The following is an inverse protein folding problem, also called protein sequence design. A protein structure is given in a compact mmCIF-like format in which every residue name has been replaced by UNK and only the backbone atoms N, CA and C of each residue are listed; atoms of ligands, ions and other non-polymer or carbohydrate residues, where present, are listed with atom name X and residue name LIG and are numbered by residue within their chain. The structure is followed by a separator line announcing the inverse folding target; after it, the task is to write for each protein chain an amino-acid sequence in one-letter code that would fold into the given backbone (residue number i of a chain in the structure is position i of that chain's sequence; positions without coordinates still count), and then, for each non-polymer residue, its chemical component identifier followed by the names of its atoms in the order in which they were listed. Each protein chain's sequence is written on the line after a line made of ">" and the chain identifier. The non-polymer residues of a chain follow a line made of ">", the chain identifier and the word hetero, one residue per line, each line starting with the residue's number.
data_IF_778090520878
#
_entry.id   IF_778090520878
#
_cell.length_a   1.000
_cell.length_b   1.000
_cell.length_c   1.000
_cell.angle_alpha   90.00
_cell.angle_beta   90.00
_cell.angle_gamma   90.00
#
_symmetry.space_group_name_H-M   'P 1'
#
loop_
_entity.id
_entity.type
_entity.pdbx_description
1 polymer ?
#
# COMPACT_ATOMS: atom_id res chain seq x y z
N UNK A 1 18.73 5.53 -2.13
CA UNK A 1 18.53 4.47 -2.96
C UNK A 1 18.46 3.30 -1.48
N UNK A 2 18.05 3.16 -0.88
CA UNK A 2 17.82 1.95 0.04
C UNK A 2 17.95 1.05 -0.62
N UNK A 3 18.87 0.05 -0.12
CA UNK A 3 19.18 -1.24 -0.51
C UNK A 3 18.27 -1.72 0.44
N UNK A 4 17.27 -2.71 0.10
CA UNK A 4 16.43 -3.45 1.13
C UNK A 4 17.10 -4.42 1.71
N UNK A 5 17.39 -4.52 3.20
CA UNK A 5 18.38 -5.83 4.03
C UNK A 5 17.78 -7.15 3.34
N UNK A 6 18.67 -7.59 2.84
CA UNK A 6 18.62 -8.73 2.25
C UNK A 6 18.42 -10.13 2.99
N UNK A 7 18.67 -9.40 4.54
CA UNK A 7 18.77 -10.90 5.38
C UNK A 7 17.45 -11.07 6.24
N UNK A 8 17.13 -12.39 5.82
CA UNK A 8 15.90 -13.20 5.68
C UNK A 8 15.19 -12.75 7.07
N UNK A 9 13.27 -12.08 6.46
CA UNK A 9 12.42 -12.54 7.10
C UNK A 9 11.72 -13.20 6.02
N UNK A 10 12.31 -14.05 5.03
CA UNK A 10 11.93 -14.89 3.43
C UNK A 10 11.77 -16.11 4.63
N UNK A 11 12.15 -16.60 5.80
CA UNK A 11 12.12 -18.07 6.37
C UNK A 11 10.74 -18.52 5.58
N UNK A 12 9.72 -17.84 5.12
CA UNK A 12 8.79 -18.59 4.60
C UNK A 12 8.60 -19.64 3.31
N UNK A 13 9.59 -18.67 2.75
CA UNK A 13 10.37 -19.96 1.46
C UNK A 13 11.10 -21.08 1.76
N UNK A 14 11.45 -21.23 3.01
CA UNK A 14 12.77 -22.32 3.16
C UNK A 14 11.98 -23.45 3.30
N UNK A 15 10.56 -23.54 3.25
CA UNK A 15 9.96 -25.27 3.24
C UNK A 15 9.23 -25.04 1.57
N UNK A 16 9.93 -24.35 0.79
CA UNK A 16 9.21 -24.57 -0.56
C UNK A 16 10.58 -25.64 -0.88
N UNK A 17 9.79 -26.55 -2.12
CA UNK A 17 10.53 -27.11 -2.47
C UNK A 17 10.99 -27.00 -3.99
N UNK A 18 12.23 -26.89 -4.11
CA UNK A 18 12.19 -26.52 -5.55
C UNK A 18 11.60 -26.98 -6.96
N UNK A 19 10.85 -28.27 -6.73
CA UNK A 19 10.07 -29.38 -7.35
C UNK A 19 8.88 -28.37 -7.56
N UNK A 20 8.23 -28.05 -6.22
CA UNK A 20 6.88 -27.20 -6.46
C UNK A 20 7.43 -26.02 -7.13
N UNK A 21 8.60 -24.84 -7.09
CA UNK A 21 8.87 -24.32 -7.26
C UNK A 21 9.04 -24.20 -8.92
N UNK A 22 9.63 -25.05 -9.03
CA UNK A 22 9.58 -25.19 -10.80
C UNK A 22 8.82 -25.68 -11.75
N UNK A 23 7.31 -25.97 -11.07
CA UNK A 23 5.91 -26.47 -11.37
C UNK A 23 5.26 -25.43 -11.47
N UNK A 24 5.23 -24.20 -10.67
CA UNK A 24 4.72 -22.66 -10.50
C UNK A 24 4.85 -22.56 -11.91
N UNK A 25 3.28 -21.80 -12.72
CA UNK A 25 3.34 -20.96 -13.91
C UNK A 25 3.80 -19.94 -13.74
N UNK A 26 4.86 -19.38 -14.84
CA UNK A 26 5.15 -17.60 -14.64
C UNK A 26 4.17 -16.99 -15.81
N UNK A 27 4.90 -15.78 -15.60
CA UNK A 27 4.87 -15.34 -14.42
C UNK A 27 3.75 -15.10 -13.03
N UNK A 28 4.19 -15.29 -12.09
CA UNK A 28 2.99 -15.73 -11.08
C UNK A 28 3.37 -14.97 -9.81
N UNK A 29 2.83 -14.25 -9.40
CA UNK A 29 2.48 -13.84 -7.37
C UNK A 29 2.55 -14.94 -6.61
N UNK A 30 3.13 -15.13 -5.73
CA UNK A 30 3.33 -16.43 -4.63
C UNK A 30 3.02 -15.47 -3.56
N UNK A 31 1.73 -15.44 -2.54
CA UNK A 31 1.68 -15.07 -1.67
C UNK A 31 1.76 -15.80 -0.43
N UNK A 32 2.63 -15.78 0.77
CA UNK A 32 2.66 -16.26 1.85
C UNK A 32 1.71 -16.07 2.81
N UNK A 33 0.90 -17.23 3.14
CA UNK A 33 -0.02 -16.95 4.10
C UNK A 33 0.46 -16.71 5.81
N UNK A 34 1.85 -17.52 5.56
CA UNK A 34 2.04 -17.54 7.53
C UNK A 34 3.10 -15.87 7.73
N UNK A 35 3.22 -15.33 6.40
CA UNK A 35 3.62 -14.03 6.43
C UNK A 35 2.66 -13.07 6.85
N UNK A 36 1.89 -13.45 6.22
CA UNK A 36 0.47 -12.39 6.52
C UNK A 36 -0.10 -12.61 7.76
N UNK A 37 -0.03 -13.64 8.30
CA UNK A 37 -0.70 -13.86 9.43
C UNK A 37 0.38 -13.49 10.70
N UNK A 38 1.62 -13.47 10.65
CA UNK A 38 2.37 -12.57 11.14
C UNK A 38 2.37 -11.23 11.38
N UNK A 39 2.20 -10.64 10.32
CA UNK A 39 2.10 -9.03 10.15
C UNK A 39 0.55 -8.69 10.95
N UNK A 40 -0.40 -9.45 10.59
CA UNK A 40 -1.47 -9.46 11.09
C UNK A 40 -1.82 -9.53 12.89
N UNK A 41 -0.44 -10.54 13.42
CA UNK A 41 -0.53 -10.63 14.75
C UNK A 41 0.21 -9.46 15.55
N UNK A 42 1.37 -8.95 15.10
CA UNK A 42 1.70 -7.24 15.12
C UNK A 42 0.77 -5.94 14.88
N UNK A 43 -0.11 -6.37 13.99
CA UNK A 43 -1.11 -5.39 14.08
C UNK A 43 -1.90 -5.48 15.06
N UNK A 44 -2.91 -6.69 15.59
CA UNK A 44 -3.31 -6.82 16.34
C UNK A 44 -3.24 -6.39 17.64
N UNK A 45 -1.64 -6.48 17.82
CA UNK A 45 -0.96 -6.27 18.98
C UNK A 45 -1.19 -4.78 19.57
N UNK A 46 -0.84 -4.33 18.83
CA UNK A 46 -0.84 -2.47 18.26
C UNK A 46 -2.36 -2.52 19.21
N UNK A 47 -3.64 -2.67 18.72
CA UNK A 47 -4.57 -2.43 18.75
C UNK A 47 -5.39 -2.84 20.03
N UNK A 48 -5.03 -4.20 20.43
CA UNK A 48 -4.93 -4.59 22.08
C UNK A 48 -4.75 -3.83 22.61
N UNK A 49 -3.58 -3.02 22.56
CA UNK A 49 -2.48 -2.42 23.68
C UNK A 49 -3.29 -1.12 24.18
N UNK A 50 -3.60 -0.26 22.57
CA UNK A 50 -3.83 1.20 22.49
C UNK A 50 -5.26 1.30 22.85
N UNK A 51 -6.47 0.27 21.99
CA UNK A 51 -7.14 0.78 21.47
C UNK A 51 -7.69 1.31 20.33
N UNK A 52 -6.67 1.94 19.24
CA UNK A 52 -6.64 2.46 18.11
C UNK A 52 -7.47 1.02 17.02
N UNK A 53 -7.85 1.42 15.73
CA UNK A 53 -8.39 0.73 14.76
C UNK A 53 -7.35 0.94 13.94
N UNK A 54 -6.76 -0.24 13.16
CA UNK A 54 -6.01 -0.47 12.20
C UNK A 54 -7.23 -0.96 10.67
N UNK A 55 -6.98 -0.22 9.58
CA UNK A 55 -7.54 -0.41 8.30
C UNK A 55 -6.64 -1.36 7.26
N UNK A 56 -7.12 -1.83 6.40
CA UNK A 56 -6.09 -2.25 5.19
C UNK A 56 -6.48 -0.88 3.83
N UNK A 57 -5.31 -0.42 3.43
CA UNK A 57 -5.53 0.67 2.25
C UNK A 57 -5.35 -0.21 1.70
N UNK A 58 -6.73 -0.71 0.93
CA UNK A 58 -6.74 -1.24 -0.11
C UNK A 58 -5.97 -0.66 -1.55
N UNK A 59 -5.48 0.17 -1.70
CA UNK A 59 -4.37 0.50 -2.84
C UNK A 59 -3.02 0.03 -3.00
N UNK A 60 -2.96 -0.28 -1.60
CA UNK A 60 -1.09 -1.39 -1.60
C UNK A 60 -1.33 -2.47 -1.65
N UNK A 61 -3.13 -3.50 -1.33
CA UNK A 61 -2.94 -4.79 -1.22
C UNK A 61 -4.67 -4.94 -1.53
N UNK A 62 -5.25 -5.52 -2.04
CA UNK A 62 -6.68 -5.94 -2.81
C UNK A 62 -7.19 -7.26 -3.09
N UNK A 63 -5.95 -8.39 -2.42
CA UNK A 63 -6.28 -9.71 -2.96
C UNK A 63 -7.26 -10.13 -1.62
N UNK A 64 -8.72 -10.15 -2.22
CA UNK A 64 -9.92 -10.45 -1.20
C UNK A 64 -10.01 -11.75 -0.94
N UNK A 65 -9.48 -12.48 -2.04
CA UNK A 65 -9.37 -14.11 -1.58
C UNK A 65 -8.64 -14.23 -0.07
N UNK A 66 -7.86 -13.40 0.58
CA UNK A 66 -7.17 -13.21 1.75
C UNK A 66 -7.89 -12.11 2.62
N UNK A 67 -9.25 -11.83 2.37
CA UNK A 67 -9.74 -10.54 3.50
C UNK A 67 -10.34 -11.56 4.66
N UNK A 68 -10.90 -12.51 4.50
CA UNK A 68 -10.85 -13.40 5.21
C UNK A 68 -9.93 -14.20 6.25
N UNK A 69 -8.96 -14.13 5.69
CA UNK A 69 -7.35 -14.21 6.56
C UNK A 69 -7.22 -13.26 7.42
N UNK A 70 -7.22 -11.86 6.97
CA UNK A 70 -6.81 -10.59 7.29
C UNK A 70 -7.93 -10.34 8.38
N UNK A 71 -9.24 -10.49 8.20
CA UNK A 71 -10.57 -9.92 8.96
C UNK A 71 -10.35 -10.21 10.44
N UNK A 72 -9.82 -11.15 10.98
CA UNK A 72 -9.51 -11.18 12.49
C UNK A 72 -8.52 -10.35 13.37
N UNK A 73 -8.10 -9.67 12.38
CA UNK A 73 -6.38 -9.06 12.64
C UNK A 73 -6.54 -7.00 12.72
N UNK A 74 -7.81 -7.04 11.45
CA UNK A 74 -7.81 -5.98 11.30
C UNK A 74 -9.40 -5.47 11.07
N UNK A 75 -9.48 -3.80 11.71
CA UNK A 75 -10.71 -3.20 12.43
C UNK A 75 -11.85 -3.26 11.09
N UNK A 76 -10.93 -2.88 9.74
CA UNK A 76 -11.91 -3.02 8.16
C UNK A 76 -10.81 -2.61 7.11
N UNK A 77 -11.63 -1.53 6.27
CA UNK A 77 -10.42 -1.47 5.02
C UNK A 77 -10.34 0.30 5.05
N UNK A 78 -9.28 0.87 4.21
CA UNK A 78 -9.46 1.60 3.51
C UNK A 78 -9.55 2.01 2.14
N UNK A 79 -10.27 2.52 1.12
CA UNK A 79 -10.80 2.97 -0.18
C UNK A 79 -10.00 4.07 -0.76
N UNK A 80 -9.95 4.37 -1.55
CA UNK A 80 -9.27 5.58 -2.47
C UNK A 80 -10.79 5.64 -3.45
N UNK A 81 -11.47 4.92 -3.52
CA UNK A 81 -12.63 5.21 -4.48
C UNK A 81 -13.67 4.48 -4.34
N UNK A 82 -14.99 4.83 -5.60
CA UNK A 82 -16.18 3.99 -5.05
C UNK A 82 -15.58 2.30 -5.15
N UNK A 83 -14.84 1.63 -6.30
CA UNK A 83 -15.08 0.27 -6.39
C UNK A 83 -14.28 0.24 -5.47
N UNK A 84 -13.01 0.80 -4.64
CA UNK A 84 -12.56 -0.02 -3.33
C UNK A 84 -13.35 -0.15 -2.21
N UNK A 85 -14.05 0.90 -2.14
CA UNK A 85 -15.03 1.12 -1.12
C UNK A 85 -15.83 0.13 -1.06
N UNK A 86 -16.68 -0.36 -2.35
CA UNK A 86 -17.52 -1.52 -2.90
C UNK A 86 -16.88 -2.84 -2.37
N UNK A 87 -15.72 -2.99 -3.11
CA UNK A 87 -15.46 -4.25 -2.76
C UNK A 87 -14.97 -4.70 -1.40
N UNK A 88 -14.29 -3.72 -0.50
CA UNK A 88 -14.20 -3.90 1.04
C UNK A 88 -15.20 -4.08 1.75
N UNK A 89 -16.55 -3.98 0.97
CA UNK A 89 -17.93 -3.70 1.77
C UNK A 89 -18.68 -5.16 1.53
N UNK A 90 -18.47 -5.27 0.56
CA UNK A 90 -18.67 -6.67 -0.21
C UNK A 90 -17.99 -7.95 0.39
N UNK A 91 -16.60 -7.57 0.40
CA UNK A 91 -15.88 -9.16 0.92
C UNK A 91 -15.59 -9.01 2.76
N UNK A 92 -16.51 -7.63 3.25
CA UNK A 92 -16.13 -7.81 4.66
C UNK A 92 -17.12 -6.38 5.13
N UNK A 93 -18.22 -6.88 5.37
CA UNK A 93 -19.86 -6.48 5.35
C UNK A 93 -20.01 -5.72 6.74
N UNK A 94 -18.95 -7.16 7.82
CA UNK A 94 -19.01 -6.42 9.17
C UNK A 94 -18.08 -5.56 9.93
N UNK A 95 -17.34 -5.36 8.95
CA UNK A 95 -16.13 -4.27 8.82
C UNK A 95 -16.14 -3.00 8.46
N UNK A 96 -15.63 -2.08 9.25
CA UNK A 96 -15.49 -0.26 9.11
C UNK A 96 -14.60 -0.44 7.45
N UNK A 97 -15.09 0.34 6.86
CA UNK A 97 -15.42 0.93 5.92
C UNK A 97 -14.97 2.29 5.42
N UNK A 98 -13.59 2.53 5.20
CA UNK A 98 -13.27 4.29 5.37
C UNK A 98 -12.97 4.64 3.57
N UNK A 99 -12.94 5.68 3.52
CA UNK A 99 -12.81 6.63 2.38
C UNK A 99 -12.52 7.70 2.06
N UNK A 100 -11.12 7.58 1.45
CA UNK A 100 -10.64 9.21 0.89
C UNK A 100 -10.78 8.93 -0.31
N UNK A 101 -11.09 10.48 -1.11
CA UNK A 101 -10.60 10.61 -2.45
C UNK A 101 -10.12 12.23 -2.55
N UNK A 102 -8.95 12.13 -2.72
CA UNK A 102 -8.32 13.73 -3.48
C UNK A 102 -9.94 14.58 -4.31
N UNK A 103 -10.75 14.32 -4.71
CA UNK A 103 -11.64 14.55 -5.04
C UNK A 103 -13.05 13.89 -5.69
N UNK A 104 -13.92 13.95 -4.98
CA UNK A 104 -15.30 13.12 -5.22
C UNK A 104 -16.10 13.37 -6.06
N UNK A 105 -16.67 12.03 -6.94
CA UNK A 105 -17.20 12.65 -8.55
C UNK A 105 -18.62 12.90 -8.07
N UNK A 106 -19.64 13.72 -8.57
CA UNK A 106 -21.12 13.98 -8.35
C UNK A 106 -21.48 12.52 -8.92
N UNK A 107 -21.53 12.00 -9.58
CA UNK A 107 -22.20 10.96 -10.44
C UNK A 107 -22.19 9.77 -9.36
N UNK A 108 -20.97 9.39 -9.07
CA UNK A 108 -20.19 8.67 -7.95
C UNK A 108 -20.73 8.29 -6.57
N UNK A 109 -20.97 9.66 -6.04
CA UNK A 109 -21.06 9.91 -4.52
C UNK A 109 -22.70 9.47 -3.83
N UNK A 110 -23.30 9.29 -4.66
CA UNK A 110 -24.22 8.76 -3.70
C UNK A 110 -24.72 7.36 -3.95
N UNK A 111 -23.74 6.54 -5.29
CA UNK A 111 -23.53 5.23 -4.97
C UNK A 111 -22.31 4.53 -3.59
N UNK A 112 -21.52 5.81 -3.73
CA UNK A 112 -20.72 5.49 -2.29
C UNK A 112 -20.96 5.33 -1.60
N UNK A 113 -22.18 6.57 -0.87
CA UNK A 113 -22.72 6.32 0.37
C UNK A 113 -23.47 4.82 1.09
N UNK A 114 -23.47 3.81 0.19
CA UNK A 114 -24.10 2.46 0.01
C UNK A 114 -23.25 1.60 0.89
N UNK A 115 -21.64 1.91 0.51
CA UNK A 115 -21.13 0.83 0.85
C UNK A 115 -19.42 1.77 1.86
N UNK A 116 -19.70 3.11 1.97
CA UNK A 116 -18.85 3.89 3.56
C UNK A 116 -19.46 4.35 4.49
N UNK A 117 -18.81 3.74 5.69
CA UNK A 117 -19.04 4.35 6.88
C UNK A 117 -18.29 5.18 7.54
N UNK A 118 -17.22 5.56 7.02
CA UNK A 118 -16.49 6.78 6.89
C UNK A 118 -15.94 7.65 5.56
N UNK A 119 -15.84 8.67 5.55
CA UNK A 119 -16.33 9.55 4.45
C UNK A 119 -14.95 11.13 4.69
N UNK A 120 -14.16 10.85 4.59
CA UNK A 120 -12.75 11.99 4.51
C UNK A 120 -12.92 12.29 3.36
N UNK A 121 -12.96 13.98 3.66
CA UNK A 121 -13.11 14.92 2.10
C UNK A 121 -11.65 15.92 2.19
N UNK A 122 -11.04 15.89 0.75
CA UNK A 122 -9.75 16.80 0.80
C UNK A 122 -10.02 17.98 1.33
N UNK A 123 -11.07 18.90 0.74
CA UNK A 123 -11.02 20.43 0.65
C UNK A 123 -11.95 20.91 1.78
N UNK A 124 -12.32 21.92 1.94
CA UNK A 124 -13.30 22.45 2.81
C UNK A 124 -14.72 22.50 1.68
N UNK A 125 -13.87 22.76 0.44
CA UNK A 125 -15.24 23.24 -0.46
C UNK A 125 -15.97 21.59 -0.85
N UNK A 126 -15.32 20.76 -0.82
CA UNK A 126 -15.74 19.05 -1.34
C UNK A 126 -16.67 18.40 0.21
N UNK A 127 -15.83 19.49 1.39
CA UNK A 127 -17.29 19.23 2.35
C UNK A 127 -18.42 19.55 2.47
N UNK A 128 -18.12 21.33 2.21
CA UNK A 128 -18.96 21.88 1.75
C UNK A 128 -20.49 21.51 1.03
N UNK A 129 -19.75 20.66 -0.50
CA UNK A 129 -20.55 19.95 -0.93
C UNK A 129 -21.22 19.05 -0.55
N UNK A 130 -20.56 18.09 -0.29
CA UNK A 130 -20.76 16.30 0.06
C UNK A 130 -20.86 16.07 0.99
N UNK A 131 -20.57 17.47 2.11
CA UNK A 131 -20.76 16.39 3.74
C UNK A 131 -22.21 16.60 4.22
N UNK A 132 -23.35 17.54 3.80
CA UNK A 132 -24.58 17.37 4.04
C UNK A 132 -25.02 16.25 3.74
N UNK A 133 -25.17 15.40 2.77
CA UNK A 133 -25.81 14.38 2.11
C UNK A 133 -24.88 12.95 2.59
N UNK A 134 -23.77 13.57 2.91
CA UNK A 134 -22.97 12.50 3.98
C UNK A 134 -23.77 12.15 5.47
N UNK A 135 -23.70 13.41 6.05
CA UNK A 135 -24.63 13.29 7.41
C UNK A 135 -26.04 12.97 7.19
N UNK A 136 -26.63 13.10 6.07
CA UNK A 136 -28.21 12.74 6.30
C UNK A 136 -28.04 11.26 5.78
N UNK A 137 -27.30 10.37 5.43
CA UNK A 137 -27.09 9.19 4.98
C UNK A 137 -26.37 8.19 6.21
N UNK A 138 -26.12 9.30 7.44
CA UNK A 138 -25.35 8.66 8.77
C UNK A 138 -24.34 8.01 8.62
N UNK A 139 -23.63 8.85 7.68
CA UNK A 139 -21.90 8.88 7.49
C UNK A 139 -21.34 9.32 8.87
N UNK A 140 -20.02 9.09 9.34
CA UNK A 140 -18.94 9.64 9.56
C UNK A 140 -18.07 10.87 8.87
N UNK A 141 -17.96 12.01 9.13
CA UNK A 141 -17.53 12.57 8.29
C UNK A 141 -16.16 13.32 8.53
N UNK A 142 -14.97 13.56 7.96
CA UNK A 142 -13.50 13.93 8.25
C UNK A 142 -13.36 14.73 7.25
N UNK A 143 -12.28 15.69 7.21
CA UNK A 143 -11.54 16.43 6.62
C UNK A 143 -9.89 15.78 6.86
N UNK A 144 -8.92 15.92 5.59
CA UNK A 144 -7.89 15.35 5.86
C UNK A 144 -7.46 16.91 5.35
N UNK A 145 -6.31 17.12 6.79
CA UNK A 145 -5.29 17.84 7.04
C UNK A 145 -4.26 18.26 6.71
N UNK A 146 -3.56 18.77 6.03
CA UNK A 146 -2.24 19.09 5.59
C UNK A 146 -1.25 19.81 6.84
N UNK A 147 -0.42 18.93 7.79
CA UNK A 147 0.42 19.88 8.79
C UNK A 147 1.33 20.68 8.44
N UNK A 148 1.81 20.88 6.94
CA UNK A 148 2.93 21.29 6.01
C UNK A 148 3.86 20.89 6.79
N UNK A 149 4.38 19.54 7.78
CA UNK A 149 5.20 19.24 8.16
C UNK A 149 5.78 17.85 7.18
N UNK A 150 6.84 18.26 6.63
CA UNK A 150 7.69 17.23 5.61
C UNK A 150 8.23 16.43 6.80
N UNK A 151 8.17 14.88 6.43
CA UNK A 151 9.44 13.71 7.14
C UNK A 151 9.82 13.52 6.33
N UNK A 152 9.67 13.90 4.94
CA UNK A 152 10.22 12.68 3.49
C UNK A 152 11.79 13.12 3.64
N UNK A 153 12.97 13.01 3.35
CA UNK A 153 14.30 13.52 3.09
C UNK A 153 14.26 13.02 1.87
N UNK A 154 14.46 13.43 0.56
CA UNK A 154 15.26 13.15 -0.90
C UNK A 154 14.38 12.88 -1.44
N UNK A 155 12.67 12.79 -1.47
CA UNK A 155 12.02 12.47 -2.28
C UNK A 155 10.81 13.32 -2.07
N UNK A 156 10.99 14.43 -3.08
CA UNK A 156 9.49 16.06 -2.79
C UNK A 156 8.54 14.87 -3.57
N UNK A 157 8.76 13.76 -4.43
CA UNK A 157 7.72 13.39 -5.21
C UNK A 157 6.64 12.53 -4.24
N UNK A 158 7.32 12.11 -3.08
CA UNK A 158 6.46 11.36 -2.22
C UNK A 158 6.04 12.22 -1.28
N UNK A 159 6.44 13.17 -1.08
CA UNK A 159 5.78 14.61 0.36
C UNK A 159 4.38 14.91 0.00
N UNK A 160 3.15 14.39 0.53
CA UNK A 160 2.09 14.88 0.93
C UNK A 160 2.15 16.56 1.27
N UNK A 161 2.81 16.68 2.12
CA UNK A 161 3.28 18.27 2.85
C UNK A 161 3.94 19.11 1.67
N UNK A 162 4.46 18.59 0.67
CA UNK A 162 4.91 19.56 0.03
C UNK A 162 4.65 20.57 -0.47
N UNK A 163 5.35 22.17 -0.59
CA UNK A 163 4.15 23.37 -1.62
C UNK A 163 3.60 22.54 -2.58
N UNK A 164 2.54 22.94 -3.22
CA UNK A 164 1.94 22.53 -4.63
C UNK A 164 1.20 20.88 -4.35
N UNK A 165 1.51 19.95 -3.59
CA UNK A 165 0.63 19.12 -3.13
C UNK A 165 -1.04 19.28 -3.32
N UNK A 166 -1.69 18.42 -3.15
CA UNK A 166 -3.08 18.31 -4.07
C UNK A 166 -4.04 17.99 -2.55
N UNK A 167 -3.09 17.46 -1.56
CA UNK A 167 -3.48 16.35 -0.51
C UNK A 167 -3.93 17.22 0.74
N UNK A 168 -4.93 17.30 1.09
CA UNK A 168 -5.03 17.57 2.58
C UNK A 168 -5.91 19.38 2.24
N UNK A 169 -5.86 20.12 3.48
CA UNK A 169 -6.28 21.21 4.07
C UNK A 169 -4.89 22.01 4.99
N UNK A 170 -4.55 23.16 4.33
CA UNK A 170 -3.80 23.85 5.51
C UNK A 170 -4.61 24.09 6.49
N UNK A 171 -4.08 25.11 7.53
CA UNK A 171 -4.41 25.18 8.64
C UNK A 171 -5.07 27.15 8.06
N UNK A 172 -4.10 27.80 6.90
CA UNK A 172 -4.95 29.01 6.44
C UNK A 172 -6.29 28.59 5.63
N UNK A 173 -6.37 27.42 4.86
CA UNK A 173 -7.39 27.47 4.13
C UNK A 173 -9.13 26.90 4.67
N UNK A 174 -8.24 26.48 5.92
CA UNK A 174 -9.35 25.95 6.39
C UNK A 174 -10.00 27.24 7.30
N UNK A 175 -9.22 28.16 7.86
CA UNK A 175 -9.45 29.45 8.99
C UNK A 175 -10.38 30.05 7.53
N UNK A 176 -9.68 30.29 6.62
CA UNK A 176 -10.78 30.95 5.37
C UNK A 176 -11.64 30.51 4.85
N UNK A 177 -11.98 29.38 4.84
CA UNK A 177 -13.10 28.92 4.65
C UNK A 177 -14.66 28.71 5.94
N UNK A 178 -14.04 28.64 7.32
CA UNK A 178 -14.58 29.02 8.16
C UNK A 178 -15.03 30.41 8.39
N UNK A 179 -14.66 31.57 8.03
CA UNK A 179 -14.76 32.90 7.78
C UNK A 179 -15.95 32.89 6.72
N UNK A 180 -15.90 32.29 5.43
CA UNK A 180 -16.98 32.55 4.78
C UNK A 180 -18.53 31.39 5.08
N UNK A 181 -18.27 30.23 5.89
CA UNK A 181 -18.80 29.34 5.73
C UNK A 181 -18.71 28.82 7.43
N UNK A 182 -19.03 29.45 8.19
CA UNK A 182 -18.98 28.70 9.91
C UNK A 182 -19.74 27.48 10.46
N UNK A 183 -20.48 27.22 9.77
CA UNK A 183 -21.17 25.74 9.47
C UNK A 183 -20.31 24.41 9.49
N UNK A 184 -19.13 24.83 8.73
CA UNK A 184 -18.71 24.08 8.09
C UNK A 184 -18.53 22.94 9.09
N UNK A 185 -17.74 23.29 10.58
CA UNK A 185 -16.92 22.49 11.78
C UNK A 185 -18.33 21.98 12.11
N UNK A 186 -19.35 21.86 12.07
CA UNK A 186 -20.58 21.19 12.36
C UNK A 186 -20.88 19.72 11.71
N UNK A 187 -20.11 20.06 10.29
CA UNK A 187 -20.48 18.32 9.59
C UNK A 187 -18.84 17.49 10.30
N UNK A 188 -17.87 18.02 11.17
CA UNK A 188 -17.17 17.29 11.25
C UNK A 188 -17.40 16.18 12.31
N UNK A 189 -16.60 15.04 12.35
CA UNK A 189 -16.98 13.82 13.24
C UNK A 189 -14.99 13.79 13.71
N UNK A 190 -14.20 14.00 12.51
CA UNK A 190 -13.26 13.90 12.92
C UNK A 190 -12.21 14.23 12.17
N UNK A 191 -10.66 14.28 11.89
CA UNK A 191 -9.68 14.62 11.13
C UNK A 191 -9.13 13.64 10.87
N UNK A 192 -8.28 13.58 9.56
CA UNK A 192 -7.44 12.82 9.16
C UNK A 192 -6.25 13.45 8.37
N UNK A 193 -5.22 12.35 8.99
CA UNK A 193 -3.72 13.21 7.81
C UNK A 193 -3.11 11.86 6.91
N UNK A 194 -2.18 12.32 6.56
CA UNK A 194 -0.98 11.00 5.58
C UNK A 194 0.02 11.42 5.08
N UNK A 195 0.96 11.70 6.15
CA UNK A 195 2.38 12.68 5.58
C UNK A 195 3.39 11.26 5.58
N UNK A 196 3.27 10.22 5.93
CA UNK A 196 4.09 9.37 6.26
C UNK A 196 4.49 8.50 4.41
N UNK A 197 5.42 8.25 4.14
CA UNK A 197 5.74 6.70 3.68
C UNK A 197 6.74 5.79 3.73
N UNK A 198 6.70 4.69 3.73
CA UNK A 198 7.76 3.88 4.38
C UNK A 198 8.48 4.45 6.06
N UNK A 199 7.60 4.79 6.55
CA UNK A 199 8.46 5.13 7.62
C UNK A 199 8.48 4.87 9.12
N UNK A 200 9.00 5.28 10.39
CA UNK A 200 9.29 4.97 11.48
C UNK A 200 8.20 5.89 12.33
N UNK A 201 8.09 5.35 13.70
CA UNK A 201 7.07 6.08 14.35
C UNK A 201 7.67 7.48 14.93
N UNK A 202 9.24 7.79 14.77
CA UNK A 202 9.96 8.90 14.64
C UNK A 202 8.90 10.23 13.91
N UNK A 203 9.05 9.79 13.08
CA UNK A 203 8.56 10.95 11.73
C UNK A 203 6.72 10.77 11.83
N UNK A 204 6.02 9.76 12.63
CA UNK A 204 4.38 10.05 13.21
C UNK A 204 5.02 11.23 14.76
N UNK A 205 5.71 11.15 15.15
CA UNK A 205 5.87 11.78 16.37
C UNK A 205 5.94 13.16 15.88
N UNK A 206 6.81 13.63 15.05
CA UNK A 206 7.46 15.05 14.13
C UNK A 206 5.77 15.50 13.60
N UNK A 207 5.39 14.88 13.04
CA UNK A 207 3.75 15.46 12.25
C UNK A 207 2.84 15.05 13.14
N UNK A 208 2.82 14.40 14.52
CA UNK A 208 1.89 14.73 15.87
C UNK A 208 2.25 16.34 16.46
N UNK A 209 3.34 16.64 16.70
CA UNK A 209 3.91 17.48 17.19
C UNK A 209 3.19 18.81 16.17
N UNK A 210 2.97 19.07 14.93
CA UNK A 210 2.73 19.97 14.01
C UNK A 210 1.17 19.93 13.54
N UNK A 211 0.67 18.48 14.01
CA UNK A 211 -0.86 18.95 13.82
C UNK A 211 -1.42 19.17 14.99
N UNK A 212 -0.90 18.95 16.26
CA UNK A 212 -1.32 19.40 17.59
C UNK A 212 -0.92 21.22 17.44
N UNK A 213 0.23 21.28 17.21
CA UNK A 213 0.18 22.55 16.78
C UNK A 213 -0.69 23.89 16.13
N UNK A 214 -0.75 23.02 14.56
CA UNK A 214 -1.58 24.18 13.78
C UNK A 214 -3.29 23.59 14.09
N UNK A 215 -3.73 22.30 14.59
CA UNK A 215 -4.98 21.75 14.23
C UNK A 215 -5.69 21.42 15.89
N UNK A 216 -4.90 21.49 16.59
CA UNK A 216 -5.33 20.81 18.08
C UNK A 216 -6.37 21.63 19.10
N UNK A 217 -6.60 22.60 18.49
CA UNK A 217 -7.75 23.29 18.76
C UNK A 217 -9.17 22.89 18.40
N UNK A 218 -8.75 22.23 17.03
CA UNK A 218 -10.24 21.68 16.44
C UNK A 218 -10.19 20.11 17.31
N UNK A 219 -9.31 19.50 17.51
CA UNK A 219 -9.61 18.44 18.37
C UNK A 219 -10.44 18.03 18.85
N UNK A 220 -10.48 18.74 20.62
CA UNK A 220 -11.57 18.46 21.35
C UNK A 220 -13.23 18.36 20.66
N UNK A 221 -13.85 17.47 21.08
CA UNK A 221 -15.08 17.33 20.62
C UNK A 221 -15.35 16.48 19.45
N UNK A 222 -14.11 16.20 18.70
CA UNK A 222 -14.42 15.24 17.55
C UNK A 222 -14.09 13.83 18.03
N UNK A 223 -14.92 12.76 17.40
CA UNK A 223 -15.05 11.44 17.50
C UNK A 223 -13.64 10.56 17.35
N UNK A 224 -13.02 10.88 16.07
CA UNK A 224 -11.64 10.53 15.51
C UNK A 224 -10.42 11.14 14.81
N UNK A 225 -9.27 10.74 15.34
CA UNK A 225 -8.21 11.30 14.26
C UNK A 225 -7.43 10.24 13.78
N UNK A 226 -7.74 10.32 12.40
CA UNK A 226 -6.81 9.41 11.46
C UNK A 226 -5.35 9.62 11.26
N UNK A 227 -4.43 8.73 11.51
CA UNK A 227 -2.92 8.65 10.86
C UNK A 227 -2.44 8.74 9.85
N UNK A 228 -3.61 8.13 8.95
CA UNK A 228 -3.37 7.81 7.55
C UNK A 228 -2.28 5.90 7.40
N UNK A 229 -1.81 6.32 6.53
CA UNK A 229 -0.62 5.18 6.54
C UNK A 229 0.77 5.45 5.94
N UNK A 230 1.74 4.72 5.90
CA UNK A 230 2.76 4.93 5.79
C UNK A 230 3.22 4.55 7.05
N UNK A 231 2.94 3.77 7.69
CA UNK A 231 3.69 2.91 8.76
C UNK A 231 4.04 1.78 8.52
N UNK A 232 5.73 1.72 8.51
CA UNK A 232 5.82 0.16 8.64
C UNK A 232 5.77 -0.57 9.81
N UNK A 233 5.20 -0.72 10.43
CA UNK A 233 4.56 -0.94 11.97
C UNK A 233 5.44 -2.80 11.74
N UNK A 234 5.05 -3.69 10.42
CA UNK A 234 5.34 -5.00 10.31
C UNK A 234 7.23 -5.36 10.35
N UNK A 235 8.02 -4.19 10.05
CA UNK A 235 9.06 -3.80 9.49
C UNK A 235 9.93 -4.29 10.74
N UNK A 236 10.83 -5.21 11.05
CA UNK A 236 11.49 -6.17 11.86
C UNK A 236 12.55 -4.84 13.34
N UNK A 237 12.52 -3.74 12.25
CA UNK A 237 13.28 -3.09 13.35
C UNK A 237 12.48 -1.83 13.41
N UNK A 238 11.00 -1.80 13.22
CA UNK A 238 10.15 -0.82 13.77
C UNK A 238 9.81 -0.64 15.42
N UNK A 239 9.81 0.72 15.50
CA UNK A 239 9.81 0.79 16.95
C UNK A 239 8.58 0.93 17.40
N UNK A 240 7.71 -0.13 17.62
CA UNK A 240 6.02 -0.29 18.31
C UNK A 240 6.17 0.44 19.43
N UNK A 241 6.85 0.57 20.40
CA UNK A 241 6.86 1.27 21.53
C UNK A 241 6.58 2.25 21.45
N UNK A 242 7.17 3.29 20.64
CA UNK A 242 7.18 4.79 20.41
C UNK A 242 5.67 4.61 19.52
N UNK A 243 5.35 4.12 18.68
CA UNK A 243 3.94 3.78 17.64
C UNK A 243 3.10 3.91 19.02
N UNK A 244 3.18 3.08 20.24
CA UNK A 244 2.07 2.71 21.31
C UNK A 244 2.11 4.44 22.05
N UNK A 245 3.15 4.91 22.58
CA UNK A 245 3.43 6.07 23.06
C UNK A 245 2.29 7.31 22.34
N UNK A 246 2.80 7.13 20.95
CA UNK A 246 2.10 8.25 20.20
C UNK A 246 0.32 7.93 19.93
N UNK A 247 -0.20 6.82 20.10
CA UNK A 247 -1.57 6.43 19.83
C UNK A 247 -2.31 6.95 21.26
N UNK A 248 -1.53 6.48 22.65
CA UNK A 248 -1.75 6.90 23.47
C UNK A 248 -1.91 8.63 24.06
N UNK A 249 -0.78 9.18 23.42
CA UNK A 249 -1.13 10.34 23.73
C UNK A 249 -1.81 11.08 23.53
N UNK A 250 -1.87 10.90 21.76
CA UNK A 250 -3.59 11.90 21.41
C UNK A 250 -4.63 10.58 21.78
N UNK A 251 -4.93 9.65 21.75
CA UNK A 251 -6.23 9.13 22.55
C UNK A 251 -6.67 9.30 24.06
N UNK A 252 -5.09 9.85 25.13
CA UNK A 252 -5.65 10.41 26.86
C UNK A 252 -5.95 12.03 26.44
N UNK A 253 -5.14 12.77 25.68
CA UNK A 253 -5.63 13.83 25.67
C UNK A 253 -6.51 14.77 25.29
N UNK A 254 -7.00 13.86 24.06
CA UNK A 254 -8.47 14.66 22.95
C UNK A 254 -9.32 13.85 23.20
N UNK A 255 -8.99 12.55 23.99
CA UNK A 255 -10.51 11.26 24.10
C UNK A 255 -11.05 11.26 22.78
N UNK A 256 -10.29 10.68 21.57
CA UNK A 256 -11.00 10.57 20.42
C UNK A 256 -10.26 8.84 19.80
N UNK A 257 -11.03 8.41 19.37
CA UNK A 257 -10.59 6.79 18.42
C UNK A 257 -9.63 7.24 17.53
N UNK A 258 -8.14 6.65 18.09
CA UNK A 258 -7.57 6.81 17.09
C UNK A 258 -7.30 5.87 16.19
N UNK A 259 -7.01 5.91 14.75
CA UNK A 259 -7.30 5.05 13.31
C UNK A 259 -5.88 5.21 12.81
N UNK A 260 -5.37 4.05 11.93
CA UNK A 260 -4.65 4.12 10.96
C UNK A 260 -4.50 3.28 10.05
N UNK A 261 -3.93 3.19 8.58
CA UNK A 261 -4.36 3.19 7.76
C UNK A 261 -3.49 2.42 6.91
N UNK A 262 -2.18 0.87 7.54
CA UNK A 262 -1.75 1.03 6.47
C UNK A 262 -1.32 -0.10 5.61
N UNK A 263 -0.80 0.36 4.56
CA UNK A 263 -1.26 -0.87 3.32
C UNK A 263 0.06 -1.68 3.42
N UNK A 264 0.60 -1.63 3.27
CA UNK A 264 2.35 -2.07 2.61
C UNK A 264 2.59 -3.06 4.05
N UNK A 265 2.47 -2.51 5.64
CA UNK A 265 2.69 -3.13 6.49
C UNK A 265 1.78 -4.41 6.77
N UNK A 266 1.09 -4.41 6.43
CA UNK A 266 -0.45 -5.28 5.81
C UNK A 266 0.15 -6.47 5.37
N UNK A 267 0.96 -6.22 3.99
CA UNK A 267 1.25 -7.34 3.23
C UNK A 267 3.53 -7.49 3.14
N UNK A 268 3.39 -6.30 4.16
CA UNK A 268 5.64 -6.53 4.28
C UNK A 268 5.60 -7.64 3.96
N UNK A 269 6.97 -8.10 3.11
CA UNK A 269 7.31 -9.39 2.91
C UNK A 269 6.75 -10.62 2.28
N UNK A 270 5.19 -10.32 2.38
CA UNK A 270 4.49 -11.53 2.16
C UNK A 270 3.96 -12.17 0.63
N UNK A 271 4.69 -11.12 0.03
CA UNK A 271 4.78 -12.19 -1.51
C UNK A 271 6.07 -11.84 -2.39
N UNK A 272 5.70 -12.72 -3.50
CA UNK A 272 6.92 -12.97 -4.55
C UNK A 272 6.66 -12.69 -5.39
N UNK A 273 7.03 -12.51 -6.81
CA UNK A 273 6.64 -12.49 -7.91
C UNK A 273 7.90 -13.34 -8.58
N UNK A 274 7.38 -14.69 -9.47
CA UNK A 274 8.06 -15.65 -9.60
C UNK A 274 8.07 -15.54 -11.43
N UNK A 275 9.72 -15.14 -11.98
CA UNK A 275 9.70 -14.98 -13.11
C UNK A 275 10.39 -16.15 -13.62
N UNK A 276 10.47 -16.24 -15.31
CA UNK A 276 11.74 -17.22 -15.73
C UNK A 276 12.17 -16.41 -16.84
N UNK A 277 13.65 -16.89 -17.08
CA UNK A 277 14.65 -16.34 -17.91
C UNK A 277 14.28 -16.78 -19.17
N UNK A 278 13.46 -15.78 -20.51
CA UNK A 278 12.85 -16.33 -21.42
C UNK A 278 14.34 -16.59 -23.01
N UNK A 279 15.43 -15.45 -22.47
CA UNK A 279 16.41 -15.38 -23.19
C UNK A 279 17.64 -14.96 -22.23
N UNK A 280 18.99 -14.87 -22.40
CA UNK A 280 20.33 -14.32 -22.69
C UNK A 280 21.01 -13.66 -23.62
N UNK A 281 21.14 -12.47 -23.96
CA UNK A 281 21.49 -11.38 -24.85
C UNK A 281 22.52 -10.73 -24.62
N UNK A 282 23.56 -10.60 -25.29
CA UNK A 282 25.49 -9.38 -25.50
C UNK A 282 24.76 -8.41 -25.81
N UNK A 283 25.27 -7.40 -25.06
CA UNK A 283 25.74 -5.74 -25.79
C UNK A 283 26.07 -5.03 -25.16
N UNK A 284 27.55 -5.07 -25.00
CA UNK A 284 28.26 -4.63 -23.69
C UNK A 284 28.40 -5.05 -22.41
N UNK A 285 26.89 -5.38 -22.56
CA UNK A 285 26.91 -6.79 -21.27
C UNK A 285 26.05 -7.59 -21.33
N UNK A 286 26.19 -8.80 -20.54
CA UNK A 286 24.84 -9.83 -20.21
C UNK A 286 23.43 -9.27 -19.87
N UNK A 287 22.41 -9.26 -20.48
CA UNK A 287 21.24 -9.09 -20.07
C UNK A 287 20.07 -10.40 -20.43
N UNK A 288 19.51 -10.58 -19.17
CA UNK A 288 18.02 -11.71 -19.06
C UNK A 288 17.31 -11.33 -19.22
N UNK A 289 16.20 -11.61 -20.32
CA UNK A 289 15.11 -11.00 -20.71
C UNK A 289 14.01 -12.14 -19.92
N UNK A 290 12.96 -11.70 -19.04
CA UNK A 290 12.15 -12.51 -18.67
C UNK A 290 10.39 -12.44 -18.89
N UNK A 291 10.08 -13.51 -18.66
CA UNK A 291 8.65 -13.28 -19.05
C UNK A 291 8.03 -12.14 -17.96
N UNK A 292 8.41 -11.42 -16.91
CA UNK A 292 8.01 -10.24 -16.38
C UNK A 292 8.82 -9.01 -16.44
N UNK A 293 7.57 -8.28 -16.50
CA UNK A 293 8.06 -6.28 -16.73
C UNK A 293 7.69 -5.51 -15.70
N UNK A 294 9.14 -4.77 -15.37
CA UNK A 294 8.84 -3.93 -14.75
C UNK A 294 7.62 -3.01 -15.11
N UNK A 295 7.56 -2.66 -16.22
CA UNK A 295 6.50 -1.71 -16.40
C UNK A 295 5.10 -2.11 -16.37
N UNK A 296 4.92 -3.18 -16.65
CA UNK A 296 3.64 -4.49 -16.57
C UNK A 296 3.11 -4.86 -14.76
N UNK A 297 4.47 -4.95 -14.43
CA UNK A 297 4.24 -6.07 -13.49
C UNK A 297 4.90 -5.96 -11.73
N UNK A 298 5.73 -4.64 -12.02
CA UNK A 298 6.39 -3.99 -11.09
C UNK A 298 6.42 -2.74 -11.09
N UNK A 299 5.62 -2.03 -11.20
CA UNK A 299 5.62 -0.61 -12.21
C UNK A 299 6.14 0.65 -11.09
N UNK A 300 6.72 0.40 -9.91
CA UNK A 300 7.14 0.92 -8.93
C UNK A 300 8.54 1.17 -9.49
N UNK A 301 8.90 -0.17 -9.93
CA UNK A 301 10.31 0.06 -10.17
C UNK A 301 11.05 1.18 -11.27
N UNK A 302 9.86 1.57 -12.36
CA UNK A 302 10.24 2.66 -12.81
C UNK A 302 9.57 3.89 -12.57
N UNK A 303 8.32 3.88 -11.81
CA UNK A 303 7.71 5.09 -11.22
C UNK A 303 8.39 6.17 -10.11
N UNK A 304 8.63 4.65 -9.04
CA UNK A 304 9.42 5.29 -7.44
C UNK A 304 10.68 4.29 -7.63
N UNK A 305 11.88 5.25 -8.57
CA UNK A 305 12.91 3.56 -8.80
C UNK A 305 13.54 3.21 -7.49
N UNK A 306 13.38 1.85 -7.20
CA UNK A 306 13.70 1.16 -6.49
C UNK A 306 14.31 0.05 -7.33
N UNK A 307 15.24 -1.36 -6.88
CA UNK A 307 15.29 -2.74 -7.12
C UNK A 307 15.13 -3.16 -6.08
N UNK A 308 14.02 -4.56 -6.22
CA UNK A 308 13.43 -5.60 -5.73
C UNK A 308 14.89 -5.87 -5.76
N UNK A 309 14.83 -6.96 -4.21
CA UNK A 309 15.53 -8.14 -4.09
C UNK A 309 15.05 -9.84 -5.01
N UNK A 310 16.06 -9.90 -5.02
CA UNK A 310 16.11 -11.41 -6.19
C UNK A 310 16.97 -12.43 -4.79
N UNK A 311 15.96 -13.51 -4.67
CA UNK A 311 16.40 -15.10 -3.84
C UNK A 311 17.57 -14.43 -4.65
N UNK A 312 19.34 -15.52 -3.85
CA UNK A 312 20.17 -15.68 -4.06
C UNK A 312 21.12 -14.92 -5.30
N UNK A 313 20.55 -13.50 -4.98
CA UNK A 313 20.99 -12.70 -6.29
C UNK A 313 21.88 -11.87 -5.23
N UNK A 314 23.06 -11.23 -5.70
CA UNK A 314 23.44 -9.76 -5.07
C UNK A 314 23.44 -8.71 -6.07
N UNK A 315 24.43 -7.68 -5.74
CA UNK A 315 24.09 -6.07 -6.67
C UNK A 315 25.46 -6.38 -7.53
N UNK A 316 25.07 -5.42 -8.63
CA UNK A 316 25.84 -5.33 -9.86
C UNK A 316 27.38 -6.07 -9.51
N UNK A 317 28.00 -6.80 -9.65
CA UNK A 317 29.57 -7.17 -9.45
C UNK A 317 30.03 -7.97 -8.28
N UNK A 318 28.85 -8.08 -7.17
CA UNK A 318 29.18 -8.91 -5.96
C UNK A 318 29.60 -9.95 -6.07
N UNK A 319 28.94 -10.67 -7.38
CA UNK A 319 28.79 -12.07 -7.45
C UNK A 319 29.70 -12.34 -8.87
N UNK A 320 30.16 -13.65 -9.21
CA UNK A 320 30.73 -13.90 -10.59
C UNK A 320 30.01 -13.63 -11.81
N UNK A 321 28.97 -13.45 -11.84
CA UNK A 321 28.12 -12.93 -13.05
C UNK A 321 27.21 -12.22 -12.89
N UNK A 322 27.81 -11.08 -13.96
CA UNK A 322 26.28 -9.68 -13.52
C UNK A 322 25.37 -9.86 -14.73
N UNK A 323 24.40 -9.51 -14.45
CA UNK A 323 23.28 -9.61 -15.51
C UNK A 323 22.51 -7.93 -15.18
N UNK A 324 21.78 -7.15 -16.66
CA UNK A 324 21.06 -6.48 -16.80
C UNK A 324 19.78 -7.39 -16.87
N UNK A 325 18.53 -7.30 -15.85
CA UNK A 325 17.01 -7.80 -15.91
C UNK A 325 16.55 -7.20 -16.71
N UNK A 326 15.86 -7.49 -17.76
CA UNK A 326 14.45 -6.51 -18.56
C UNK A 326 13.43 -7.42 -18.63
N UNK A 327 12.34 -6.61 -19.11
CA UNK A 327 11.33 -7.32 -19.67
C UNK A 327 10.83 -7.30 -20.88
N UNK A 328 10.04 -8.27 -21.68
CA UNK A 328 10.06 -8.62 -23.10
C UNK A 328 8.88 -7.59 -23.53
N UNK A 329 8.37 -6.35 -23.06
CA UNK A 329 7.85 -5.47 -24.07
C UNK A 329 8.39 -4.91 -24.98
N UNK A 330 8.17 -4.33 -25.96
CA UNK A 330 8.66 -3.22 -26.91
C UNK A 330 9.41 -1.67 -26.13
N UNK A 331 9.02 -1.27 -24.72
CA UNK A 331 9.36 -0.52 -24.03
C UNK A 331 10.97 -0.59 -23.67
N UNK A 332 11.61 0.09 -24.40
CA UNK A 332 13.51 0.39 -23.95
C UNK A 332 13.49 0.44 -22.79
N UNK A 333 12.64 1.20 -21.80
CA UNK A 333 13.33 1.55 -20.78
C UNK A 333 12.47 0.26 -20.10
N UNK A 334 11.81 -0.75 -19.86
CA UNK A 334 11.50 -1.72 -18.91
C UNK A 334 12.44 -2.39 -18.75
N UNK A 335 13.57 -2.10 -17.73
CA UNK A 335 14.54 -2.54 -17.33
C UNK A 335 14.37 -2.68 -16.19
N UNK A 336 14.37 -3.90 -14.70
CA UNK A 336 14.28 -3.81 -13.82
C UNK A 336 15.54 -3.59 -12.63
N UNK A 337 16.61 -3.88 -13.54
CA UNK A 337 17.88 -3.43 -12.27
C UNK A 337 19.14 -4.15 -12.93
N UNK A 338 20.11 -3.79 -12.39
CA UNK A 338 21.55 -5.08 -12.50
C UNK A 338 21.47 -5.47 -11.30
N UNK A 339 21.84 -7.19 -11.44
CA UNK A 339 22.05 -7.98 -10.60
C UNK A 339 23.86 -8.83 -10.75
N UNK A 340 23.71 -9.53 -9.76
CA UNK A 340 25.04 -10.53 -10.08
C UNK A 340 24.45 -11.78 -9.00
N UNK A 341 25.04 -13.04 -9.75
CA UNK A 341 24.96 -14.72 -9.27
C UNK A 341 25.79 -15.17 -9.49
N UNK A 342 25.93 -15.98 -8.52
CA UNK A 342 26.90 -17.57 -8.20
C UNK A 342 27.49 -17.80 -9.81
N UNK A 343 26.38 -18.09 -10.45
CA UNK A 343 25.95 -19.36 -12.07
C UNK A 343 25.84 -18.25 -12.72
N UNK A 344 25.69 -18.68 -14.05
CA UNK A 344 25.36 -18.54 -15.46
C UNK A 344 23.86 -18.63 -15.66
N UNK A 345 23.05 -17.53 -15.53
CA UNK A 345 21.75 -17.50 -15.75
C UNK A 345 21.51 -18.44 -17.15
N UNK A 346 20.41 -18.74 -17.38
CA UNK A 346 20.01 -19.43 -18.72
C UNK A 346 18.61 -19.55 -18.63
N UNK A 347 18.26 -19.28 -20.32
CA UNK A 347 16.57 -19.50 -20.74
C UNK A 347 16.14 -20.73 -20.17
N UNK A 348 14.51 -20.62 -19.59
CA UNK A 348 13.64 -21.41 -18.91
C UNK A 348 14.40 -21.66 -16.90
N UNK A 349 15.19 -20.80 -16.53
CA UNK A 349 15.74 -20.62 -15.02
C UNK A 349 14.55 -19.81 -14.42
N UNK A 350 14.12 -20.25 -13.16
CA UNK A 350 13.25 -19.15 -12.81
C UNK A 350 14.22 -17.76 -11.69
N UNK A 351 13.73 -17.10 -11.69
CA UNK A 351 13.98 -15.95 -10.70
C UNK A 351 12.92 -15.65 -9.69
N UNK A 352 13.03 -15.53 -8.15
CA UNK A 352 12.10 -14.99 -7.30
C UNK A 352 12.40 -13.77 -6.76
N UNK A 353 11.67 -12.66 -7.34
CA UNK A 353 11.64 -11.46 -6.47
C UNK A 353 10.82 -11.17 -5.59
N UNK A 354 11.23 -10.85 -4.65
CA UNK A 354 10.68 -10.78 -2.87
C UNK A 354 9.83 -9.56 -3.07
N UNK A 355 8.98 -9.34 -1.94
CA UNK A 355 8.62 -8.16 -1.51
C UNK A 355 7.15 -7.59 -2.77
N UNK A 356 6.91 -8.55 -2.91
CA UNK A 356 5.97 -8.14 -4.20
C UNK A 356 4.06 -8.15 -4.14
N UNK A 357 3.84 -8.18 -2.80
CA UNK A 357 2.09 -8.05 -2.86
C UNK A 357 2.17 -6.92 -2.66
N UNK A 358 2.87 -5.82 -2.39
CA UNK A 358 2.27 -4.51 -2.30
C UNK A 358 2.50 -3.69 -3.26
N UNK A 359 1.40 -2.80 -4.30
CA UNK A 359 1.52 -1.93 -5.13
C UNK A 359 2.42 -2.48 -6.45
N UNK A 360 1.69 -3.49 -6.22
CA UNK A 360 2.47 -4.41 -7.42
C UNK A 360 1.23 -4.99 -8.27
N UNK A 361 0.29 -6.28 -8.18
CA UNK A 361 -1.01 -6.64 -8.32
C UNK A 361 -2.17 -5.48 -8.93
N UNK A 362 -1.96 -4.04 -7.82
CA UNK A 362 -3.26 -3.26 -7.59
C UNK A 362 -2.95 -2.19 -8.90
N UNK A 363 -1.70 -2.31 -9.29
CA UNK A 363 -1.30 -1.79 -10.27
C UNK A 363 -0.70 -2.17 -11.50
N UNK A 364 -0.73 -3.65 -11.67
CA UNK A 364 -0.67 -4.14 -12.99
C UNK A 364 -1.46 -3.82 -13.99
N UNK A 365 -0.68 -4.15 -15.26
CA UNK A 365 -1.32 -3.80 -16.79
C UNK A 365 -0.99 -4.93 -17.81
N UNK A 366 -1.72 -4.40 -18.83
CA UNK A 366 -1.31 -5.61 -19.95
C UNK A 366 -0.74 -4.97 -21.26
N UNK A 367 0.16 -3.84 -21.04
CA UNK A 367 0.76 -3.59 -21.98
C UNK A 367 1.70 -4.62 -22.88
N UNK A 368 1.48 -4.17 -24.41
CA UNK A 368 2.51 -5.49 -25.35
C UNK A 368 1.40 -6.13 -25.99
N UNK A 369 0.23 -6.81 -24.78
CA UNK A 369 -0.54 -7.70 -24.78
C UNK A 369 0.39 -8.73 -23.51
N UNK A 370 1.00 -8.38 -22.84
CA UNK A 370 1.96 -9.15 -21.82
C UNK A 370 0.56 -9.66 -20.60
N UNK A 371 0.46 -10.93 -20.83
CA UNK A 371 -0.36 -11.27 -19.49
C UNK A 371 0.30 -11.33 -18.26
N UNK A 372 -1.25 -10.18 -17.52
CA UNK A 372 -1.08 -10.51 -15.97
C UNK A 372 -0.92 -11.47 -15.36
N UNK A 373 0.65 -12.09 -14.48
CA UNK A 373 1.25 -12.80 -13.91
C UNK A 373 -0.20 -13.71 -13.41
N UNK A 374 -0.44 -15.20 -12.74
CA UNK A 374 -1.46 -15.99 -12.25
C UNK A 374 -1.27 -15.45 -10.81
N UNK A 375 -1.67 -15.54 -9.64
CA UNK A 375 -1.88 -15.42 -8.28
C UNK A 375 -1.98 -16.79 -7.47
N UNK A 376 -1.07 -17.14 -6.91
CA UNK A 376 -1.01 -18.33 -6.24
C UNK A 376 -1.08 -18.25 -4.84
N UNK A 377 -1.43 -18.69 -3.59
CA UNK A 377 -0.99 -18.84 -2.37
C UNK A 377 -0.15 -19.93 -1.85
N UNK A 378 0.52 -19.56 -0.96
CA UNK A 378 1.77 -20.52 -0.58
C UNK A 378 1.31 -20.85 1.21
N UNK A 379 0.30 -21.77 1.31
CA UNK A 379 0.21 -22.80 2.44
C UNK A 379 0.71 -24.16 3.35
N UNK A 380 1.56 -24.14 3.64
CA UNK A 380 1.97 -25.31 4.53
C UNK A 380 2.65 -26.16 3.67
N UNK A 381 3.41 -25.95 2.69
CA UNK A 381 4.85 -26.38 2.35
C UNK A 381 3.56 -26.75 1.02
N UNK A 382 2.39 -25.96 0.53
CA UNK A 382 1.95 -26.63 -0.65
C UNK A 382 1.42 -25.04 -1.58
N UNK A 383 1.56 -25.45 -2.60
CA UNK A 383 1.28 -24.21 -4.14
C UNK A 383 -0.30 -24.15 -4.19
N UNK A 384 -1.28 -23.10 -3.68
CA UNK A 384 -2.62 -23.41 -4.52
C UNK A 384 -2.87 -22.19 -5.67
N UNK A 385 -3.16 -22.45 -6.80
CA UNK A 385 -3.14 -21.53 -7.71
C UNK A 385 -4.83 -21.12 -7.51
N UNK A 386 -5.15 -19.79 -6.98
CA UNK A 386 -5.78 -18.81 -6.62
C UNK A 386 -6.41 -18.28 -8.14
N UNK A 387 -5.71 -17.52 -9.07
CA UNK A 387 -6.16 -16.98 -10.05
C UNK A 387 -5.51 -17.08 -11.65
N UNK A 388 -5.89 -17.58 -12.20
CA UNK A 388 -5.60 -17.59 -13.85
C UNK A 388 -5.77 -16.36 -14.99
N UNK A 389 -4.79 -15.58 -15.18
CA UNK A 389 -5.35 -14.51 -16.22
C UNK A 389 -5.05 -15.30 -17.74
N UNK A 390 -6.25 -14.74 -18.55
CA UNK A 390 -5.64 -15.01 -20.18
C UNK A 390 -6.40 -14.02 -21.18
N UNK A 391 -6.56 -14.61 -22.10
CA UNK A 391 -6.33 -13.13 -23.03
C UNK A 391 -7.90 -12.57 -23.07
N UNK A 392 -8.98 -13.04 -22.42
CA UNK A 392 -9.90 -12.35 -22.32
C UNK A 392 -10.30 -10.87 -21.30
N UNK A 393 -9.12 -11.23 -20.14
CA UNK A 393 -8.66 -10.30 -18.91
C UNK A 393 -7.54 -8.56 -20.43
N UNK A 394 -7.04 -9.44 -21.09
CA UNK A 394 -6.36 -8.26 -21.98
C UNK A 394 -7.55 -7.46 -23.25
N UNK A 395 -8.34 -8.45 -23.81
CA UNK A 395 -9.69 -8.01 -24.69
C UNK A 395 -10.26 -7.05 -24.03
N UNK A 396 -10.97 -7.89 -22.84
CA UNK A 396 -12.43 -7.02 -22.12
C UNK A 396 -11.97 -5.66 -21.74
N UNK A 397 -10.54 -5.10 -21.98
CA UNK A 397 -9.92 -3.66 -20.97
C UNK A 397 -10.40 -2.98 -22.45
N UNK A 398 -10.23 -3.27 -23.99
CA UNK A 398 -10.12 -2.46 -25.22
C UNK A 398 -11.07 -2.14 -25.74
N UNK A 399 -12.45 -2.57 -25.89
CA UNK A 399 -13.35 -2.75 -25.94
C UNK A 399 -14.73 -3.23 -24.99
#
# INVERSE_FOLDING_TARGET
>A
MRLVDTRPPFAGLANLSEGALASLPTPCYLLDEAQLRRNGEILLGVQQRTGCKILLAQKAFSNFDLYPLLAPYLAGTEASGLYESRLGKEELPEKENHVFCAAYRVDEFNELLDYADHIVFNSPAQLAKFGPAAKAAGKSVGLRINPERSTQEGHAIYDPCAPGSRLGTTRAQWDAALAKQPGLAALLDGLHFHTLCEQDADALAVTLDAVEEKFGDLLPGLKWLNFGGGHHITRPDYDVERLVRCIERVRDTYGVQVYLEPGEAVALNAGYLVATVLDVVHNGMDIAILDASAACHMPDVLEMPYRPHILYSGTAGEKTHTYRLAGNTCLAGDVIGDYSFDHQLQAGEKLVFCDMAIYSMVKNNTFNGVPLPDIALYQNGHIDLVKRFGYADFEGRLS
#
